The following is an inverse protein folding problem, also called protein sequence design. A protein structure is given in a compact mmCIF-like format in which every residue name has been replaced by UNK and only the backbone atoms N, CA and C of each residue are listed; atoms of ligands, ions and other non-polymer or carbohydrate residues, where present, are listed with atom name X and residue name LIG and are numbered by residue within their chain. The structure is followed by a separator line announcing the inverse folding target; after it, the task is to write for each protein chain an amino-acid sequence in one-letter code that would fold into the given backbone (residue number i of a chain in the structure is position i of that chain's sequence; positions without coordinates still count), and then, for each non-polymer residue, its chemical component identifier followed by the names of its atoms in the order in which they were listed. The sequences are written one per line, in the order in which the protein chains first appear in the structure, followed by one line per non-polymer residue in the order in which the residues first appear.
data_IF_999985928774
#
_entry.id   IF_999985928774
#
_cell.length_a   1.000
_cell.length_b   1.000
_cell.length_c   1.000
_cell.angle_alpha   90.00
_cell.angle_beta   90.00
_cell.angle_gamma   90.00
#
_symmetry.space_group_name_H-M   'P 1'
#
loop_
_entity.id
_entity.type
_entity.pdbx_description
1 polymer ?
#
# COMPACT_ATOMS: atom_id res chain seq x y z
N UNK A 1 4.21 15.18 -18.78
CA UNK A 1 3.81 14.09 -18.31
C UNK A 1 2.37 14.28 -18.72
N UNK A 2 1.83 13.46 -19.83
CA UNK A 2 0.58 13.09 -20.73
C UNK A 2 0.28 11.71 -20.53
N UNK A 3 -1.26 12.02 -20.84
CA UNK A 3 -2.06 10.57 -21.02
C UNK A 3 -2.08 9.18 -21.46
N UNK A 4 -0.69 9.29 -21.80
CA UNK A 4 0.20 7.73 -22.34
C UNK A 4 0.04 7.06 -21.60
N UNK A 5 0.93 7.83 -20.27
CA UNK A 5 1.22 6.87 -19.20
C UNK A 5 -0.04 6.02 -18.16
N UNK A 6 -0.99 6.86 -18.28
CA UNK A 6 -2.10 6.26 -17.54
C UNK A 6 -2.71 4.90 -18.10
N UNK A 7 -2.57 4.73 -18.82
CA UNK A 7 -3.51 3.64 -20.61
C UNK A 7 -1.94 2.80 -19.96
N UNK A 8 -0.90 2.38 -20.46
CA UNK A 8 -0.03 1.43 -20.31
C UNK A 8 0.15 1.29 -18.54
N UNK A 9 -0.07 2.28 -17.59
CA UNK A 9 -0.97 1.00 -16.25
C UNK A 9 -1.63 0.30 -15.92
N UNK A 10 -2.55 0.82 -16.88
CA UNK A 10 -4.06 0.25 -16.71
C UNK A 10 -4.07 -0.77 -17.38
N UNK A 11 -3.24 -0.89 -18.81
CA UNK A 11 -3.02 -2.12 -19.87
C UNK A 11 -2.12 -3.30 -18.84
N UNK A 12 -0.91 -2.55 -17.96
CA UNK A 12 -0.37 -3.90 -17.64
C UNK A 12 -1.55 -4.44 -16.41
N UNK A 13 -2.37 -3.91 -15.99
CA UNK A 13 -3.45 -4.37 -15.19
C UNK A 13 -4.46 -5.72 -15.18
N UNK A 14 -4.48 -5.58 -17.37
CA UNK A 14 -5.39 -5.96 -17.99
C UNK A 14 -4.38 -7.15 -19.09
N UNK A 15 -4.76 -8.39 -18.52
CA UNK A 15 -4.28 -9.77 -18.62
C UNK A 15 -2.99 -10.25 -17.75
N UNK A 16 -3.59 -11.87 -17.73
CA UNK A 16 -3.91 -12.96 -17.68
C UNK A 16 -4.94 -13.71 -16.67
N UNK A 17 -5.63 -14.61 -17.66
CA UNK A 17 -6.65 -15.24 -17.25
C UNK A 17 -5.39 -16.75 -16.35
N UNK A 18 -5.54 -16.44 -15.26
CA UNK A 18 -3.62 -17.47 -14.82
C UNK A 18 -2.69 -16.55 -13.94
N UNK A 19 -2.49 -15.87 -14.20
CA UNK A 19 -1.53 -14.76 -13.63
C UNK A 19 -1.39 -15.28 -12.34
N UNK A 20 0.23 -15.21 -11.59
CA UNK A 20 -0.06 -14.69 -10.58
C UNK A 20 -0.51 -13.45 -9.71
N UNK A 21 -1.02 -12.99 -8.89
CA UNK A 21 -1.41 -11.94 -8.32
C UNK A 21 -0.22 -10.94 -8.31
N UNK A 22 0.00 -9.99 -9.26
CA UNK A 22 1.02 -9.15 -9.19
C UNK A 22 0.99 -8.15 -8.80
N UNK A 23 0.78 -8.27 -7.59
CA UNK A 23 0.54 -6.86 -6.72
C UNK A 23 2.24 -7.25 -5.55
N UNK A 24 3.13 -5.84 -5.44
CA UNK A 24 4.51 -6.33 -4.72
C UNK A 24 4.48 -5.31 -4.07
N UNK A 25 4.70 -5.74 -2.70
CA UNK A 25 4.75 -5.35 -1.16
C UNK A 25 5.65 -4.51 -0.70
N UNK A 26 6.00 -3.27 -0.76
CA UNK A 26 7.14 -2.44 0.29
C UNK A 26 6.94 -2.23 1.66
N UNK A 27 7.46 -3.21 2.85
CA UNK A 27 7.16 -3.17 3.96
C UNK A 27 7.93 -1.53 4.89
N UNK A 28 7.41 -1.10 5.16
CA UNK A 28 8.14 0.09 5.93
C UNK A 28 9.33 -0.62 7.28
N UNK A 29 9.95 0.14 7.34
CA UNK A 29 10.96 -0.14 8.49
C UNK A 29 10.41 -0.16 9.86
N UNK A 30 8.99 0.74 10.10
CA UNK A 30 8.44 0.48 11.44
C UNK A 30 7.66 -1.10 11.78
N UNK A 31 7.24 -1.58 10.64
CA UNK A 31 6.76 -2.96 10.49
C UNK A 31 7.24 -4.32 10.83
N UNK A 32 7.30 -5.03 11.08
CA UNK A 32 7.75 -6.50 11.13
C UNK A 32 8.67 -7.14 10.03
N UNK A 33 9.72 -7.64 9.40
CA UNK A 33 9.92 -7.97 8.64
C UNK A 33 9.12 -9.62 8.47
N UNK A 34 8.62 -9.80 9.24
CA UNK A 34 7.88 -11.26 8.99
C UNK A 34 6.63 -11.17 8.22
N UNK A 35 5.87 -9.54 7.83
CA UNK A 35 5.14 -9.25 6.99
C UNK A 35 5.43 -9.45 5.52
N UNK A 36 6.81 -9.91 5.03
CA UNK A 36 7.12 -10.47 3.73
C UNK A 36 6.87 -11.97 3.65
N UNK A 37 7.24 -12.57 5.05
CA UNK A 37 6.95 -14.11 4.72
C UNK A 37 5.09 -14.17 4.64
N UNK A 38 4.67 -13.68 5.63
CA UNK A 38 2.99 -13.47 5.65
C UNK A 38 2.34 -12.98 3.78
N UNK A 39 3.21 -12.18 3.33
CA UNK A 39 2.78 -11.89 1.91
C UNK A 39 2.99 -13.04 0.79
N UNK A 40 4.46 -13.12 1.19
CA UNK A 40 5.04 -14.61 -0.11
C UNK A 40 3.85 -15.95 0.12
N UNK A 41 3.34 -16.41 1.50
CA UNK A 41 2.86 -17.39 2.22
C UNK A 41 1.39 -17.30 1.19
N UNK A 42 1.25 -16.22 0.62
CA UNK A 42 -0.24 -15.92 -0.14
C UNK A 42 -0.22 -15.68 -1.56
N UNK A 43 1.28 -15.95 -2.11
CA UNK A 43 1.69 -15.70 -3.55
C UNK A 43 1.74 -14.16 -3.89
N UNK A 44 1.90 -13.44 -2.90
CA UNK A 44 1.95 -11.97 -3.29
C UNK A 44 3.62 -12.07 -3.16
N UNK A 45 4.34 -10.81 -3.92
CA UNK A 45 5.78 -10.04 -4.18
C UNK A 45 5.86 -9.11 -2.77
N UNK A 46 6.65 -9.12 -2.56
CA UNK A 46 7.19 -8.39 -1.02
C UNK A 46 8.88 -8.11 -0.63
N UNK A 47 9.08 -6.96 -0.58
CA UNK A 47 10.07 -6.68 -0.06
C UNK A 47 10.34 -5.73 1.35
N UNK A 48 11.06 -5.92 2.15
CA UNK A 48 11.17 -4.81 3.27
C UNK A 48 12.33 -3.99 2.94
N UNK A 49 11.79 -2.66 3.37
CA UNK A 49 12.84 -1.25 2.87
C UNK A 49 14.60 -2.19 3.96
N UNK A 50 14.38 -2.26 4.65
CA UNK A 50 15.97 -2.56 5.52
C UNK A 50 16.67 -3.78 4.40
N UNK A 51 15.66 -4.54 4.03
CA UNK A 51 16.41 -5.81 3.16
C UNK A 51 16.92 -5.24 1.51
N UNK A 52 16.25 -4.35 1.04
CA UNK A 52 16.82 -3.68 -0.22
C UNK A 52 17.63 -2.28 -0.33
N UNK A 53 18.35 -2.43 1.29
CA UNK A 53 19.13 -0.97 1.69
C UNK A 53 18.52 0.18 1.72
N UNK A 54 17.16 0.01 2.06
CA UNK A 54 16.43 1.48 1.90
C UNK A 54 16.19 2.08 3.13
N UNK A 55 16.88 1.16 4.30
CA UNK A 55 16.92 1.85 5.83
C UNK A 55 17.09 3.22 6.42
N UNK A 56 16.20 3.94 7.33
CA UNK A 56 16.16 5.37 7.84
C UNK A 56 16.21 6.18 6.12
N UNK A 57 15.38 6.02 5.06
CA UNK A 57 15.14 6.45 3.47
C UNK A 57 13.53 7.55 4.39
N UNK A 58 13.88 8.93 4.35
CA UNK A 58 12.39 9.93 3.92
C UNK A 58 11.43 9.12 3.50
N UNK A 59 10.35 9.96 3.92
CA UNK A 59 8.84 9.43 3.60
C UNK A 59 8.65 9.70 2.01
N UNK A 60 9.23 10.64 1.44
CA UNK A 60 9.43 11.37 0.01
C UNK A 60 10.07 10.47 -0.76
N UNK A 61 10.93 9.93 -0.34
CA UNK A 61 12.02 8.88 -0.57
C UNK A 61 11.45 7.62 -1.50
N UNK A 62 10.80 7.15 -0.09
CA UNK A 62 10.47 5.87 -0.43
C UNK A 62 8.79 5.71 -0.92
N UNK A 63 8.10 6.79 -0.87
CA UNK A 63 6.76 6.94 -1.58
C UNK A 63 7.11 6.76 -3.24
N UNK A 64 8.31 7.91 -3.88
CA UNK A 64 8.74 7.88 -5.13
C UNK A 64 9.31 6.63 -5.89
N UNK A 65 10.10 6.03 -4.71
CA UNK A 65 10.68 4.70 -5.20
C UNK A 65 9.58 3.87 -5.35
N UNK A 66 8.66 3.98 -4.25
CA UNK A 66 7.52 2.79 -4.58
C UNK A 66 6.29 2.87 -5.84
N UNK A 67 6.29 4.26 -6.01
CA UNK A 67 5.69 4.43 -7.51
C UNK A 67 6.41 4.21 -8.61
N UNK A 68 7.45 4.10 -8.61
CA UNK A 68 8.66 3.66 -9.90
C UNK A 68 8.91 2.57 -10.09
N UNK A 69 9.19 1.41 -9.14
CA UNK A 69 9.00 0.52 -8.67
C UNK A 69 7.19 -0.68 -8.93
N UNK A 70 6.38 -0.06 -8.85
CA UNK A 70 5.00 -0.76 -8.55
C UNK A 70 5.05 -1.17 -7.59
N UNK A 71 5.34 -1.01 -6.35
CA UNK A 71 5.03 -1.26 -4.86
C UNK A 71 4.17 -0.25 -4.22
N UNK A 72 2.84 -1.51 -3.50
CA UNK A 72 1.89 -0.67 -2.42
C UNK A 72 2.83 -0.99 -1.56
N UNK A 73 2.76 0.37 -0.62
CA UNK A 73 3.78 0.90 0.80
C UNK A 73 2.38 -0.27 1.49
N UNK A 74 3.31 -0.90 2.37
CA UNK A 74 2.48 -0.91 3.59
C UNK A 74 3.30 0.10 5.20
N UNK A 75 2.63 0.33 6.16
CA UNK A 75 3.54 1.41 6.83
C UNK A 75 2.26 1.61 8.25
N UNK A 76 2.81 1.76 9.30
CA UNK A 76 1.99 2.44 10.43
C UNK A 76 1.96 4.03 10.19
N UNK A 77 3.31 4.66 9.61
CA UNK A 77 3.02 6.11 9.46
C UNK A 77 2.13 7.06 8.73
N UNK A 78 1.22 6.59 9.23
CA UNK A 78 -0.24 7.60 8.37
C UNK A 78 -0.10 8.43 8.10
N UNK A 79 -0.02 9.32 8.73
CA UNK A 79 0.06 11.18 8.67
C UNK A 79 1.01 11.03 7.40
N UNK A 80 2.36 10.95 7.23
CA UNK A 80 3.27 11.59 6.46
C UNK A 80 2.52 10.64 5.13
N UNK A 81 2.96 9.59 5.11
CA UNK A 81 2.26 8.84 4.16
C UNK A 81 1.06 9.73 3.45
N UNK A 82 -0.25 9.62 3.62
CA UNK A 82 -0.67 10.11 3.45
C UNK A 82 -0.41 11.41 2.84
N UNK A 83 -0.11 12.46 3.05
CA UNK A 83 0.60 13.84 2.62
C UNK A 83 1.31 13.76 1.61
N UNK A 84 2.32 12.39 1.31
CA UNK A 84 3.32 12.14 0.06
C UNK A 84 1.92 11.55 -0.86
N UNK A 85 1.41 10.63 -0.57
CA UNK A 85 0.38 10.12 -1.85
C UNK A 85 -0.67 11.36 -2.06
N UNK A 86 -1.20 12.66 -1.16
CA UNK A 86 -1.83 13.08 -1.54
C UNK A 86 -1.74 13.70 -2.49
N UNK A 87 -0.68 13.52 -3.00
CA UNK A 87 0.32 14.76 -4.30
C UNK A 87 0.58 14.02 -5.48
N UNK A 88 0.19 12.65 -5.49
CA UNK A 88 -0.03 11.91 -6.49
C UNK A 88 -0.91 12.04 -7.52
N UNK A 89 -0.42 11.98 -9.01
CA UNK A 89 -1.75 11.26 -9.72
C UNK A 89 -2.18 9.89 -9.75
N UNK A 90 -1.28 8.95 -9.57
CA UNK A 90 -1.31 7.67 -10.08
C UNK A 90 -0.12 7.02 -8.99
N UNK A 91 -0.47 5.74 -8.01
CA UNK A 91 -0.05 5.22 -7.83
C UNK A 91 -0.97 3.88 -7.15
N UNK A 92 0.33 2.61 -7.24
CA UNK A 92 -0.37 1.34 -6.87
C UNK A 92 -1.21 1.13 -5.94
N UNK A 93 -1.02 1.64 -4.83
CA UNK A 93 -1.62 1.83 -3.96
C UNK A 93 -1.11 2.10 -2.56
N UNK A 94 -1.55 2.46 -1.16
CA UNK A 94 -1.25 2.87 -0.33
C UNK A 94 -1.68 1.80 1.25
N UNK A 95 -1.07 0.84 1.92
CA UNK A 95 -1.23 0.58 3.14
C UNK A 95 -0.99 1.03 4.32
N UNK A 96 -2.24 0.96 5.27
CA UNK A 96 -2.16 1.84 6.71
C UNK A 96 -2.19 0.75 7.67
N UNK A 97 -1.51 -0.14 8.32
CA UNK A 97 -1.95 -0.93 9.72
C UNK A 97 -1.77 0.36 11.18
N UNK A 98 -3.18 0.21 11.52
CA UNK A 98 -3.34 1.15 12.88
C UNK A 98 -3.66 0.32 14.05
N UNK A 99 -3.01 0.31 15.20
CA UNK A 99 -2.23 1.03 15.36
C UNK A 99 -1.09 0.13 15.08
N UNK A 100 0.20 1.21 15.70
CA UNK A 100 1.54 0.06 15.52
C UNK A 100 1.40 -0.70 16.56
N UNK A 101 1.80 -2.36 16.40
CA UNK A 101 1.44 -3.43 17.21
C UNK A 101 2.19 -4.10 17.35
N UNK A 102 2.46 -5.48 17.90
CA UNK A 102 3.05 -6.35 18.41
C UNK A 102 3.19 -7.02 16.76
N UNK A 103 4.43 -8.31 16.41
CA UNK A 103 4.32 -8.71 15.27
C UNK A 103 2.96 -9.53 14.90
N UNK A 104 2.51 -10.74 15.78
CA UNK A 104 1.86 -11.50 15.64
C UNK A 104 0.45 -10.51 15.20
N UNK A 105 0.15 -9.52 15.86
CA UNK A 105 -0.80 -8.52 15.18
C UNK A 105 -1.15 -7.82 13.91
N UNK A 106 0.50 -7.41 13.91
CA UNK A 106 0.49 -6.88 12.62
C UNK A 106 0.58 -7.36 11.48
N UNK A 107 0.66 -9.24 11.73
CA UNK A 107 0.13 -10.20 10.85
C UNK A 107 -1.05 -10.52 10.72
N UNK A 108 -1.84 -10.72 11.55
CA UNK A 108 -3.30 -10.56 11.37
C UNK A 108 -3.59 -9.38 10.64
N UNK A 109 -3.55 -8.12 11.08
CA UNK A 109 -4.35 -6.80 10.29
C UNK A 109 -3.51 -7.04 8.84
N UNK A 110 -2.34 -7.45 8.40
CA UNK A 110 -1.92 -7.14 7.27
C UNK A 110 -3.01 -8.83 6.69
N UNK A 111 -3.08 -9.50 6.92
CA UNK A 111 -3.76 -10.65 6.47
C UNK A 111 -5.09 -10.15 5.74
N UNK A 112 -6.00 -8.93 6.61
CA UNK A 112 -6.74 -8.52 6.20
C UNK A 112 -6.84 -7.57 4.76
N UNK A 113 -5.53 -6.83 4.82
CA UNK A 113 -5.29 -6.27 3.58
C UNK A 113 -5.23 -7.63 2.42
N UNK A 114 -4.79 -8.48 2.47
CA UNK A 114 -4.20 -9.37 1.45
C UNK A 114 -5.67 -9.96 1.26
N UNK A 115 -6.69 -10.62 1.62
CA UNK A 115 -8.30 -10.87 1.74
C UNK A 115 -8.61 -9.86 0.59
N UNK A 116 -8.37 -8.30 0.85
CA UNK A 116 -8.92 -7.05 -0.23
C UNK A 116 -8.09 -6.98 -1.20
N UNK A 117 -6.82 -7.86 -1.47
CA UNK A 117 -6.08 -7.46 -2.36
C UNK A 117 -6.80 -9.28 -3.47
N UNK A 118 -6.96 -10.09 -2.96
CA UNK A 118 -7.43 -11.12 -3.48
C UNK A 118 -8.72 -11.03 -4.09
N UNK A 119 -9.74 -10.36 -3.01
CA UNK A 119 -11.57 -10.36 -3.45
C UNK A 119 -11.26 -8.82 -4.71
N UNK A 120 -10.45 -8.17 -5.30
CA UNK A 120 -10.04 -6.93 -5.61
C UNK A 120 -9.25 -7.74 -7.09
N UNK A 121 -9.34 -8.21 -7.12
CA UNK A 121 -8.23 -9.25 -8.31
C UNK A 121 -7.01 -7.95 -8.31
N UNK A 122 -5.78 -8.29 -7.33
CA UNK A 122 -5.01 -7.42 -6.70
C UNK A 122 -5.18 -5.58 -7.90
N UNK A 123 -6.35 -4.95 -7.94
CA UNK A 123 -6.79 -3.63 -8.06
C UNK A 123 -7.42 -2.74 -7.14
N UNK A 124 -5.66 -1.94 -6.58
CA UNK A 124 -5.74 -1.15 -5.89
C UNK A 124 -5.19 0.09 -6.29
N UNK A 125 -5.33 0.55 -7.48
CA UNK A 125 -4.69 1.93 -7.85
C UNK A 125 -5.36 2.91 -7.55
N UNK A 126 -4.72 3.95 -6.95
CA UNK A 126 -5.37 5.16 -6.58
C UNK A 126 -5.79 4.84 -5.17
N UNK A 127 -5.63 3.36 -4.52
CA UNK A 127 -6.23 3.01 -3.46
C UNK A 127 -5.30 3.39 -2.14
N UNK A 128 -5.96 3.83 -0.70
CA UNK A 128 -5.89 3.67 -0.25
C UNK A 128 -6.55 3.02 1.53
N UNK A 129 -6.08 2.23 1.94
CA UNK A 129 -6.41 0.78 2.68
C UNK A 129 -6.01 1.27 4.12
N UNK A 130 -6.67 1.15 4.96
CA UNK A 130 -6.12 1.35 6.46
C UNK A 130 -7.49 0.24 7.24
N UNK A 131 -6.08 -0.55 8.05
CA UNK A 131 -7.10 -1.20 8.96
C UNK A 131 -6.83 -0.88 10.10
N UNK A 132 -8.29 -1.05 11.14
CA UNK A 132 -8.13 -0.69 12.47
C UNK A 132 -8.02 -1.72 13.03
N UNK A 133 -7.36 -1.58 14.50
CA UNK A 133 -7.38 -2.52 15.37
C UNK A 133 -8.24 -3.88 15.57
N UNK A 134 -9.32 -3.83 15.30
CA UNK A 134 -10.93 -4.66 15.17
C UNK A 134 -10.81 -5.18 14.09
N UNK A 135 -9.36 -5.18 13.13
CA UNK A 135 -9.69 -6.13 11.98
C UNK A 135 -10.57 -5.38 10.71
N UNK A 136 -11.37 -3.99 11.08
CA UNK A 136 -12.02 -3.39 10.06
C UNK A 136 -11.27 -2.51 8.60
N UNK A 137 -11.26 -2.99 7.89
CA UNK A 137 -11.31 -2.67 6.82
C UNK A 137 -11.86 -1.03 5.65
N UNK A 138 -10.66 0.07 6.08
CA UNK A 138 -11.40 1.13 5.17
C UNK A 138 -10.69 1.35 3.98
N UNK A 139 -11.59 1.34 2.79
CA UNK A 139 -11.39 2.00 1.60
C UNK A 139 -11.95 3.17 0.80
N UNK A 140 -10.53 4.06 0.08
CA UNK A 140 -10.76 5.32 -0.50
C UNK A 140 -9.59 5.55 -1.53
N UNK A 141 -10.64 6.74 -2.59
CA UNK A 141 -9.56 7.39 -3.16
C UNK A 141 -8.57 7.81 -2.23
N UNK A 142 -7.57 7.66 -2.98
CA UNK A 142 -6.70 8.82 -2.28
C UNK A 142 -5.27 9.25 -3.21
N UNK A 143 -5.25 10.46 -3.92
CA UNK A 143 -5.04 11.13 -4.85
C UNK A 143 -4.82 12.58 -4.73
N UNK A 144 -4.10 13.36 -5.81
CA UNK A 144 -3.47 14.72 -6.01
C UNK A 144 -5.25 15.60 -6.11
N UNK A 145 -6.24 14.69 -6.93
CA UNK A 145 -7.58 14.96 -6.95
C UNK A 145 -9.00 14.82 -5.97
N UNK A 146 -8.31 13.57 -5.70
CA UNK A 146 -9.40 12.75 -4.83
C UNK A 146 -8.78 12.30 -3.29
N UNK A 147 -8.78 13.59 -2.58
CA UNK A 147 -8.15 13.43 -1.47
C UNK A 147 -8.96 14.34 -0.14
N UNK A 148 -8.71 13.46 1.35
CA UNK A 148 -9.18 14.84 1.93
C UNK A 148 -8.19 14.77 3.47
N UNK A 149 -8.60 16.35 3.37
CA UNK A 149 -7.30 16.65 4.42
C UNK A 149 -7.47 16.54 5.89
N UNK A 150 -8.75 16.98 5.87
CA UNK A 150 -9.30 16.37 6.92
C UNK A 150 -9.02 15.13 7.81
N UNK A 151 -9.28 14.06 6.93
CA UNK A 151 -8.49 12.85 7.11
C UNK A 151 -7.08 12.40 7.84
N UNK A 152 -6.53 13.43 7.14
CA UNK A 152 -4.99 13.32 7.47
C UNK A 152 -4.99 13.63 9.08
N UNK A 153 -5.53 14.97 9.26
CA UNK A 153 -5.39 14.81 10.76
C UNK A 153 -6.39 14.57 11.67
N UNK A 154 -7.41 14.37 11.54
CA UNK A 154 -8.81 13.63 12.21
C UNK A 154 -9.41 12.24 11.46
N UNK A 155 -8.56 11.33 11.51
CA UNK A 155 -9.20 10.31 10.78
C UNK A 155 -11.13 9.67 11.02
N UNK A 156 -11.60 9.93 9.89
CA UNK A 156 -13.54 9.50 9.82
C UNK A 156 -13.47 8.68 9.21
N UNK A 157 -13.74 7.66 9.98
CA UNK A 157 -14.17 6.12 8.91
C UNK A 157 -15.67 5.98 8.84
N UNK A 158 -16.21 5.66 7.59
CA UNK A 158 -17.46 5.55 7.47
C UNK A 158 -17.42 4.44 8.51
#
# INVERSE_FOLDING_TARGET
MGRGDLRARLEIHRAEPGGALNARFLIDECLSVALVAAAKARGFDADHVTYIGKAGWQDWNLARFAVAHNYVIVTNNRRDFLKQYAKLEIHDGLVVLIPLTKRDEQIRLFAKVLEVFVARNADLVNMLIEVAPDGSVHLRNWTAEDHDIGHIAKPIWP
#
